data_IF_440048697833
#
_entry.id   IF_440048697833
#
_cell.length_a   1.000
_cell.length_b   1.000
_cell.length_c   1.000
_cell.angle_alpha   90.00
_cell.angle_beta   90.00
_cell.angle_gamma   90.00
#
_symmetry.space_group_name_H-M   'P 1'
#
loop_
_entity.id
_entity.type
_entity.pdbx_description
1 polymer ?
#
# COMPACT_ATOMS: atom_id res chain seq x y z
N UNK A 1 18.82 8.88 13.68
CA UNK A 1 18.04 8.17 13.00
C UNK A 1 17.52 8.50 11.68
N UNK A 2 17.12 7.87 10.68
CA UNK A 2 16.86 8.42 9.28
C UNK A 2 15.53 8.72 9.52
N UNK A 3 14.99 10.00 9.01
CA UNK A 3 13.93 11.08 9.13
C UNK A 3 12.25 9.90 8.58
N UNK A 4 12.29 9.52 9.46
CA UNK A 4 10.83 8.35 9.51
C UNK A 4 9.82 9.06 8.63
N UNK A 5 9.65 10.04 8.33
CA UNK A 5 8.64 10.70 7.42
C UNK A 5 8.97 10.23 5.72
N UNK A 6 10.43 10.56 5.74
CA UNK A 6 10.72 10.30 4.50
C UNK A 6 10.88 8.93 4.01
N UNK A 7 10.98 8.24 5.26
CA UNK A 7 10.97 6.77 4.53
C UNK A 7 9.96 6.05 4.33
N UNK A 8 8.58 6.70 5.02
CA UNK A 8 7.60 6.69 4.69
C UNK A 8 6.54 6.90 3.84
N UNK A 9 7.54 8.21 3.26
CA UNK A 9 7.01 8.69 1.89
C UNK A 9 7.97 7.80 0.68
N UNK A 10 8.97 7.21 1.43
CA UNK A 10 9.48 6.46 0.17
C UNK A 10 8.64 5.63 -0.23
N UNK A 11 8.32 4.63 0.90
CA UNK A 11 7.32 2.90 1.16
C UNK A 11 6.12 3.47 0.11
N UNK A 12 5.28 4.35 0.31
CA UNK A 12 3.91 5.10 -0.53
C UNK A 12 4.93 5.50 -2.24
N UNK A 13 5.92 6.10 -2.62
CA UNK A 13 6.34 6.00 -3.93
C UNK A 13 6.61 4.88 -4.44
N UNK A 14 7.30 3.97 -3.83
CA UNK A 14 7.62 2.67 -4.06
C UNK A 14 6.52 1.94 -4.58
N UNK A 15 5.30 1.89 -3.75
CA UNK A 15 3.64 1.34 -4.34
C UNK A 15 3.05 1.89 -5.17
N UNK A 16 3.28 3.16 -5.64
CA UNK A 16 2.56 3.74 -6.59
C UNK A 16 3.51 3.26 -7.71
N UNK A 17 4.51 3.17 -7.83
CA UNK A 17 5.43 2.65 -9.38
C UNK A 17 4.93 0.77 -9.01
N UNK A 18 4.72 0.09 -8.22
CA UNK A 18 4.61 -1.11 -7.81
C UNK A 18 3.30 -1.02 -8.54
N UNK A 19 2.41 -0.27 -8.50
CA UNK A 19 0.80 -0.32 -8.57
C UNK A 19 0.65 -0.37 -10.38
N UNK A 20 1.80 0.08 -11.26
CA UNK A 20 1.73 0.46 -12.33
C UNK A 20 1.81 -1.13 -12.93
N UNK A 21 3.07 -1.98 -12.77
CA UNK A 21 3.15 -3.06 -13.44
C UNK A 21 1.72 -4.43 -13.24
N UNK A 22 1.48 -3.85 -11.76
CA UNK A 22 0.26 -4.50 -11.55
C UNK A 22 -0.88 -4.63 -12.29
N UNK A 23 -1.34 -3.29 -12.41
CA UNK A 23 -2.41 -3.03 -13.42
C UNK A 23 -2.43 -3.12 -14.71
N UNK A 24 -1.18 -2.64 -15.31
CA UNK A 24 -1.00 -3.39 -16.79
C UNK A 24 -1.21 -4.87 -16.92
N UNK A 25 -0.33 -5.57 -15.94
CA UNK A 25 -0.73 -7.22 -15.82
C UNK A 25 -2.71 -7.80 -15.56
N UNK A 26 -2.77 -7.13 -14.61
CA UNK A 26 -4.32 -7.31 -13.90
C UNK A 26 -5.48 -7.03 -15.18
N UNK A 27 -4.78 -5.46 -15.86
CA UNK A 27 -5.75 -5.66 -17.27
C UNK A 27 -5.73 -6.21 -18.30
N UNK A 28 -4.42 -7.09 -18.51
CA UNK A 28 -4.11 -7.85 -19.43
C UNK A 28 -5.03 -9.39 -19.48
N UNK A 29 -5.07 -9.50 -17.81
CA UNK A 29 -5.57 -11.10 -17.46
C UNK A 29 -6.82 -11.01 -17.08
N UNK A 30 -7.45 -9.52 -16.85
CA UNK A 30 -8.70 -8.95 -17.30
C UNK A 30 -9.55 -10.05 -18.46
N UNK A 31 -8.92 -10.05 -19.20
CA UNK A 31 -9.68 -10.27 -20.68
C UNK A 31 -9.76 -12.04 -20.41
N UNK A 32 -9.24 -12.52 -19.21
CA UNK A 32 -9.37 -13.90 -19.02
C UNK A 32 -10.09 -14.35 -17.95
N UNK A 33 -10.17 -12.86 -16.77
CA UNK A 33 -11.11 -13.48 -15.84
C UNK A 33 -11.63 -11.93 -15.32
N UNK A 34 -12.96 -12.22 -15.11
CA UNK A 34 -13.95 -10.63 -15.41
C UNK A 34 -13.96 -10.17 -13.95
N UNK A 35 -12.74 -10.11 -12.80
CA UNK A 35 -12.56 -9.89 -11.65
C UNK A 35 -11.72 -8.20 -11.78
N UNK A 36 -12.92 -7.52 -11.29
CA UNK A 36 -12.01 -6.00 -11.15
C UNK A 36 -11.44 -5.90 -9.53
N UNK A 37 -11.41 -7.16 -8.54
CA UNK A 37 -10.63 -6.51 -7.36
C UNK A 37 -9.04 -6.50 -8.04
N UNK A 38 -8.26 -6.28 -8.35
CA UNK A 38 -6.71 -6.14 -8.33
C UNK A 38 -6.92 -4.66 -9.23
N UNK A 39 -7.57 -4.69 -10.13
CA UNK A 39 -7.93 -2.78 -11.05
C UNK A 39 -8.29 -1.88 -10.02
N UNK A 40 -9.13 -2.09 -8.78
CA UNK A 40 -9.41 -1.07 -8.03
C UNK A 40 -8.68 -1.40 -6.82
N UNK A 41 -8.27 -2.19 -6.03
CA UNK A 41 -6.72 -2.04 -5.54
C UNK A 41 -5.92 -1.11 -5.91
N UNK A 42 -5.57 -1.31 -7.03
CA UNK A 42 -4.58 -0.40 -7.31
C UNK A 42 -4.47 1.19 -7.53
N UNK A 43 -5.71 1.07 -8.37
CA UNK A 43 -6.79 2.60 -8.19
C UNK A 43 -6.87 2.93 -6.92
N UNK A 44 -7.43 2.43 -5.78
CA UNK A 44 -7.20 3.30 -4.40
C UNK A 44 -5.80 2.96 -4.05
N UNK A 45 -4.82 2.30 -4.35
CA UNK A 45 -3.80 2.50 -3.75
C UNK A 45 -3.36 3.67 -3.71
N UNK A 46 -3.32 3.81 -5.71
CA UNK A 46 -2.91 4.79 -5.70
C UNK A 46 -2.96 5.97 -5.60
N UNK A 47 -4.68 6.58 -5.34
CA UNK A 47 -5.13 7.64 -5.23
C UNK A 47 -4.95 7.84 -3.71
N UNK A 48 -4.69 7.07 -2.55
CA UNK A 48 -4.42 6.96 -1.40
C UNK A 48 -3.41 7.76 -1.35
N UNK A 49 -2.15 6.97 -2.17
CA UNK A 49 -0.79 7.37 -2.38
C UNK A 49 -0.74 8.88 -2.44
N UNK A 50 -0.94 9.03 -3.88
CA UNK A 50 -1.07 10.30 -4.35
C UNK A 50 -1.79 11.11 -3.08
N UNK A 51 -3.10 10.96 -2.13
CA UNK A 51 -3.36 12.05 -1.66
C UNK A 51 -3.04 12.04 -0.44
N UNK A 52 -2.23 10.95 0.26
CA UNK A 52 -1.30 11.41 1.16
C UNK A 52 0.53 12.34 0.75
N UNK A 53 0.73 12.36 -0.13
CA UNK A 53 1.95 13.00 -0.59
C UNK A 53 1.62 13.97 -1.35
N UNK A 54 -0.02 14.45 -1.79
CA UNK A 54 -0.25 15.83 -1.84
C UNK A 54 -0.32 16.99 -0.52
N UNK A 55 -1.50 16.13 0.51
CA UNK A 55 -1.79 16.43 1.91
C UNK A 55 -0.09 16.61 2.49
N UNK A 56 1.12 15.83 2.41
CA UNK A 56 2.70 16.20 2.96
C UNK A 56 2.81 17.65 2.38
N UNK A 57 2.69 17.47 0.94
CA UNK A 57 3.41 18.81 0.39
C UNK A 57 3.02 20.07 0.91
N UNK A 58 1.30 20.07 0.53
CA UNK A 58 0.65 21.34 1.41
C UNK A 58 0.67 21.36 2.80
N UNK A 59 1.27 20.29 3.89
CA UNK A 59 1.51 20.74 4.76
C UNK A 59 2.58 21.24 5.51
N UNK A 60 3.89 21.02 4.63
CA UNK A 60 5.04 21.87 4.44
C UNK A 60 4.99 23.47 3.73
N UNK A 61 4.15 23.59 2.90
CA UNK A 61 4.01 25.13 2.65
C UNK A 61 2.88 25.74 3.44
N UNK A 62 1.86 25.01 4.24
CA UNK A 62 0.96 25.73 5.05
C UNK A 62 1.54 25.75 6.32
N UNK A 63 1.81 26.57 7.32
CA UNK A 63 2.29 26.50 8.64
C UNK A 63 0.83 26.43 9.46
N UNK A 64 -0.32 26.31 9.14
CA UNK A 64 -1.54 25.83 10.16
C UNK A 64 -1.84 24.58 10.12
N UNK A 65 -0.93 23.56 9.10
CA UNK A 65 -1.16 22.50 8.80
C UNK A 65 0.03 22.02 9.59
N UNK A 66 0.85 22.52 9.60
CA UNK A 66 2.01 21.52 10.11
C UNK A 66 2.33 21.80 11.99
N UNK A 67 0.88 22.44 12.45
CA UNK A 67 0.19 22.59 13.63
C UNK A 67 -0.15 21.13 14.49
N UNK A 68 -0.80 20.50 13.84
CA UNK A 68 -1.95 20.22 14.59
C UNK A 68 -2.12 17.91 14.32
N UNK A 69 -1.32 17.48 13.12
CA UNK A 69 -1.20 16.40 12.92
C UNK A 69 -0.36 15.99 11.99
N UNK A 70 0.75 15.54 12.00
CA UNK A 70 1.41 15.29 10.76
C UNK A 70 0.52 14.15 10.01
N UNK A 71 0.35 14.17 8.82
CA UNK A 71 -0.86 13.42 8.10
C UNK A 71 -0.41 11.82 7.85
N UNK A 72 0.79 11.67 8.44
CA UNK A 72 1.00 10.24 8.35
C UNK A 72 0.57 9.60 9.95
N UNK A 73 0.84 10.67 10.74
CA UNK A 73 0.12 10.03 12.18
C UNK A 73 -1.07 10.02 12.64
N UNK A 74 -2.06 10.16 11.11
CA UNK A 74 -3.84 10.61 11.77
C UNK A 74 -3.96 9.29 11.62
N UNK A 75 -4.96 8.69 12.53
CA UNK A 75 -5.84 7.37 12.72
C UNK A 75 -6.63 6.74 11.01
N UNK A 76 -7.08 8.26 10.22
CA UNK A 76 -7.23 7.83 8.85
C UNK A 76 -6.41 6.69 7.99
N UNK A 77 -4.88 7.53 7.89
CA UNK A 77 -3.83 6.81 7.35
C UNK A 77 -3.53 5.81 7.90
N UNK A 78 -3.65 5.33 8.89
CA UNK A 78 -3.26 4.09 9.62
C UNK A 78 -4.47 3.50 9.09
N UNK A 79 -5.93 3.42 9.65
CA UNK A 79 -7.10 2.51 9.16
C UNK A 79 -7.04 2.25 7.32
N UNK A 80 -6.95 3.37 6.84
CA UNK A 80 -6.56 3.41 5.20
C UNK A 80 -5.57 2.26 5.11
N UNK A 81 -4.54 2.33 5.60
CA UNK A 81 -3.51 1.41 5.05
C UNK A 81 -3.71 0.16 5.52
N UNK A 82 -4.12 -0.61 6.86
CA UNK A 82 -4.75 -1.72 6.87
C UNK A 82 -5.62 -2.18 6.28
N UNK A 83 -7.05 -1.77 5.34
CA UNK A 83 -8.16 -1.84 5.17
C UNK A 83 -7.49 -1.65 3.29
N UNK A 84 -6.27 -1.11 2.77
CA UNK A 84 -5.88 -1.84 1.57
C UNK A 84 -4.83 -2.80 1.49
N UNK A 85 -4.11 -3.17 2.55
CA UNK A 85 -3.56 -4.34 2.95
C UNK A 85 -4.35 -5.34 3.32
N UNK A 86 -5.96 -5.55 3.75
CA UNK A 86 -6.68 -6.45 3.72
C UNK A 86 -7.65 -6.44 2.08
N UNK A 87 -7.33 -5.83 1.12
CA UNK A 87 -7.92 -5.70 0.09
C UNK A 87 -6.86 -6.20 -0.95
N UNK A 88 -5.82 -6.01 -0.75
CA UNK A 88 -4.87 -6.45 -1.44
C UNK A 88 -4.13 -8.24 -0.88
N UNK A 89 -4.56 -8.77 0.18
CA UNK A 89 -4.78 -10.01 0.81
C UNK A 89 -6.07 -10.48 -0.36
N UNK A 90 -7.00 -9.85 -0.33
CA UNK A 90 -8.29 -10.47 -1.04
C UNK A 90 -8.31 -10.75 -2.11
N UNK A 91 -7.22 -9.84 -2.85
CA UNK A 91 -6.82 -9.60 -4.49
C UNK A 91 -6.31 -11.14 -4.72
N UNK A 92 -4.37 -11.46 -3.90
CA UNK A 92 -4.29 -12.25 -3.52
C UNK A 92 -4.60 -13.84 -3.76
N UNK A 93 -5.38 -14.00 -2.38
CA UNK A 93 -6.14 -15.23 -2.30
C UNK A 93 -7.27 -15.69 -3.66
N UNK A 94 -7.87 -14.53 -4.30
CA UNK A 94 -8.29 -14.57 -5.47
C UNK A 94 -7.77 -15.48 -6.93
N UNK A 95 -6.45 -14.68 -7.26
CA UNK A 95 -5.08 -15.38 -7.85
C UNK A 95 -5.20 -16.69 -7.37
N UNK A 96 -4.60 -16.95 -6.26
CA UNK A 96 -4.57 -18.53 -5.83
C UNK A 96 -5.82 -18.94 -6.10
N UNK A 97 -6.71 -18.50 -5.71
CA UNK A 97 -7.93 -19.32 -6.16
C UNK A 97 -8.04 -19.79 -7.64
N UNK A 98 -7.97 -19.18 -8.56
CA UNK A 98 -8.17 -19.38 -10.39
C UNK A 98 -6.72 -20.70 -10.46
N UNK A 99 -5.50 -19.75 -9.71
CA UNK A 99 -4.46 -20.79 -10.36
C UNK A 99 -4.78 -22.15 -10.13
N UNK A 100 -5.56 -22.04 -8.73
CA UNK A 100 -5.62 -24.24 -8.37
C UNK A 100 -6.73 -24.29 -9.34
N UNK A 101 -7.65 -23.77 -9.53
CA UNK A 101 -8.85 -23.71 -10.50
C UNK A 101 -8.08 -24.39 -12.08
N UNK A 102 -7.69 -23.14 -12.58
CA UNK A 102 -7.05 -23.11 -13.87
C UNK A 102 -6.05 -24.72 -13.93
N UNK A 103 -5.24 -24.93 -12.88
CA UNK A 103 -4.30 -25.77 -12.92
C UNK A 103 -5.10 -27.49 -12.71
N UNK A 104 -6.44 -27.32 -11.73
CA UNK A 104 -7.20 -28.60 -12.31
C UNK A 104 -7.89 -28.99 -12.90
N UNK A 105 -8.38 -27.89 -13.97
CA UNK A 105 -9.23 -28.22 -15.18
C UNK A 105 -8.30 -28.75 -16.11
N UNK A 106 -7.09 -28.00 -16.10
CA UNK A 106 -5.89 -28.62 -17.34
C UNK A 106 -4.54 -29.57 -16.98
N UNK A 107 -4.96 -30.11 -15.66
CA UNK A 107 -4.19 -31.33 -15.25
C UNK A 107 -5.23 -32.41 -15.63
N UNK A 108 -6.29 -31.93 -16.17
CA UNK A 108 -6.91 -33.18 -16.76
C UNK A 108 -7.02 -33.48 -17.90
N UNK A 109 -6.73 -33.06 -18.83
CA UNK A 109 -6.77 -32.17 -20.42
C UNK A 109 -5.63 -32.46 -21.39
N UNK A 110 -3.91 -31.70 -20.66
CA UNK A 110 -2.57 -31.48 -21.50
C UNK A 110 -2.19 -31.19 -20.79
N UNK A 111 -1.22 -31.87 -20.06
CA UNK A 111 0.07 -31.85 -19.48
C UNK A 111 1.40 -31.28 -20.33
N UNK A 112 1.46 -31.24 -21.45
CA UNK A 112 1.99 -30.96 -22.55
C UNK A 112 2.70 -29.32 -22.87
N UNK A 113 0.88 -28.97 -22.97
CA UNK A 113 1.12 -27.47 -23.30
C UNK A 113 0.09 -26.27 -22.51
N UNK A 114 1.37 -26.60 -21.62
CA UNK A 114 1.61 -25.08 -20.30
C UNK A 114 2.15 -24.26 -21.17
N UNK A 115 1.57 -23.01 -21.92
CA UNK A 115 1.95 -22.11 -22.09
C UNK A 115 2.76 -21.56 -21.08
N UNK A 116 4.36 -21.23 -20.94
CA UNK A 116 4.94 -20.74 -19.80
C UNK A 116 4.79 -19.60 -19.68
N UNK A 117 5.03 -18.54 -20.29
CA UNK A 117 4.43 -17.52 -20.37
C UNK A 117 3.13 -17.33 -19.57
N UNK A 118 2.19 -18.03 -19.60
CA UNK A 118 0.57 -17.60 -19.26
C UNK A 118 0.98 -18.10 -17.63
N UNK A 119 1.71 -18.81 -17.07
CA UNK A 119 2.17 -19.31 -15.80
C UNK A 119 2.58 -18.34 -15.10
N UNK A 120 4.08 -17.33 -15.64
CA UNK A 120 4.77 -16.98 -15.28
C UNK A 120 4.28 -15.47 -15.07
N UNK A 121 3.21 -15.13 -15.76
CA UNK A 121 2.07 -13.49 -15.28
C UNK A 121 1.48 -13.76 -13.77
N UNK A 122 0.76 -15.45 -13.92
CA UNK A 122 -0.05 -15.13 -12.80
C UNK A 122 0.73 -15.58 -11.61
N UNK A 123 2.53 -16.56 -11.22
CA UNK A 123 2.74 -16.10 -10.49
C UNK A 123 3.65 -14.77 -10.04
N UNK A 124 3.90 -14.13 -11.36
CA UNK A 124 4.53 -12.13 -11.00
C UNK A 124 3.10 -11.57 -10.41
N UNK A 125 2.15 -11.53 -10.67
CA UNK A 125 1.10 -11.29 -10.57
C UNK A 125 1.04 -11.35 -8.58
N UNK A 126 0.82 -12.83 -8.34
CA UNK A 126 0.91 -12.81 -7.33
C UNK A 126 2.22 -12.39 -6.02
N UNK A 127 2.90 -12.61 -6.86
CA UNK A 127 4.75 -11.78 -6.04
C UNK A 127 4.46 -10.77 -5.85
N UNK A 128 3.74 -9.55 -7.05
CA UNK A 128 3.58 -8.18 -6.52
C UNK A 128 2.50 -7.82 -5.83
N UNK A 129 1.76 -8.49 -5.75
CA UNK A 129 -0.09 -8.30 -5.15
C UNK A 129 0.47 -8.77 -3.84
N UNK A 130 1.42 -9.87 -3.23
CA UNK A 130 1.93 -9.84 -2.15
C UNK A 130 2.97 -8.86 -1.15
N UNK A 131 3.51 -8.08 -2.26
CA UNK A 131 4.43 -7.67 -2.26
C UNK A 131 3.96 -5.52 -1.96
N UNK A 132 2.68 -5.46 -2.45
CA UNK A 132 1.93 -4.41 -1.70
C UNK A 132 1.07 -4.83 -0.96
N UNK A 133 0.76 -6.05 -0.21
CA UNK A 133 -0.11 -6.42 1.00
C UNK A 133 1.24 -5.97 2.23
N UNK A 134 2.75 -6.28 1.82
CA UNK A 134 3.59 -6.16 2.87
C UNK A 134 4.01 -5.02 2.80
N UNK A 135 4.09 -3.92 2.05
CA UNK A 135 4.37 -2.48 1.66
C UNK A 135 3.24 -1.59 2.39
N UNK A 136 1.74 -2.02 2.37
CA UNK A 136 0.56 -1.18 2.74
C UNK A 136 0.81 -1.62 4.51
N UNK A 137 1.04 -3.14 4.89
CA UNK A 137 1.58 -2.90 6.55
C UNK A 137 2.40 -2.41 6.67
N UNK A 138 3.85 -2.29 6.24
CA UNK A 138 5.13 -1.39 6.50
C UNK A 138 4.61 -0.11 6.55
N UNK A 139 4.13 0.51 6.14
CA UNK A 139 3.53 2.34 5.88
C UNK A 139 2.25 1.43 7.19
N UNK A 140 1.50 1.12 7.57
CA UNK A 140 0.63 1.19 8.66
C UNK A 140 1.24 0.89 10.17
N UNK A 141 2.28 -0.26 10.24
CA UNK A 141 3.29 -0.18 11.15
C UNK A 141 4.07 1.36 11.52
N UNK A 142 4.83 1.43 10.59
CA UNK A 142 5.34 2.92 10.80
C UNK A 142 4.72 3.88 10.97
N UNK A 143 3.26 4.46 10.39
CA UNK A 143 2.70 5.20 10.61
C UNK A 143 2.00 5.34 12.31
N UNK A 144 2.07 3.57 12.63
CA UNK A 144 1.75 3.43 13.82
C UNK A 144 2.63 3.78 15.10
N UNK A 145 3.75 3.93 14.73
CA UNK A 145 5.59 3.75 15.62
C UNK A 145 5.22 5.75 15.76
N UNK A 146 4.83 6.04 14.21
CA UNK A 146 5.20 7.72 14.84
C UNK A 146 4.24 8.13 15.58
N UNK A 147 2.75 7.82 15.24
CA UNK A 147 1.35 8.33 16.40
C UNK A 147 1.65 7.98 17.84
N UNK A 148 2.46 6.59 18.71
CA UNK A 148 2.91 6.60 19.34
C UNK A 148 3.66 7.72 20.37
N UNK A 149 5.10 7.81 19.42
CA UNK A 149 5.77 8.33 19.90
C UNK A 149 5.16 10.04 19.84
N UNK A 150 4.60 10.72 18.99
CA UNK A 150 3.75 12.09 19.07
C UNK A 150 3.14 12.23 20.52
N UNK A 151 2.07 10.72 20.72
CA UNK A 151 1.90 10.89 21.80
C UNK A 151 2.69 10.62 23.51
N UNK A 152 3.73 10.03 23.40
CA UNK A 152 5.08 9.83 24.72
C UNK A 152 5.22 11.13 24.81
N UNK A 153 5.93 11.62 23.00
CA UNK A 153 6.29 13.07 24.01
C UNK A 153 4.87 14.16 24.28
N UNK A 154 4.02 14.07 24.06
CA UNK A 154 2.84 14.99 24.67
C UNK A 154 2.53 14.56 26.53
N UNK A 155 2.63 12.88 26.33
CA UNK A 155 2.30 12.89 28.06
C UNK A 155 3.78 13.44 28.85
N UNK A 156 5.04 13.11 28.41
CA UNK A 156 6.16 13.08 29.45
C UNK A 156 7.26 14.38 29.46
N UNK A 157 6.39 15.31 28.14
CA UNK A 157 6.85 17.24 28.43
C UNK A 157 5.92 17.90 27.17
N UNK A 158 4.67 18.36 27.71
CA UNK A 158 3.83 19.01 27.12
C UNK A 158 4.28 20.49 26.79
N UNK A 159 5.42 21.13 27.58
CA UNK A 159 6.14 22.13 26.71
C UNK A 159 6.90 21.79 25.65
N UNK A 160 7.79 21.06 25.80
CA UNK A 160 8.59 20.39 24.41
C UNK A 160 7.56 19.98 23.13
N UNK A 161 6.85 19.33 23.77
CA UNK A 161 5.33 18.85 22.49
C UNK A 161 4.98 20.43 22.31
N UNK A 162 5.08 21.40 22.69
CA UNK A 162 4.34 22.91 22.28
C UNK A 162 5.68 23.26 21.60
N UNK A 163 6.49 23.47 22.13
CA UNK A 163 8.12 23.68 20.91
C UNK A 163 8.42 23.01 19.96
N UNK A 164 7.82 21.15 19.73
CA UNK A 164 8.12 20.85 18.90
C UNK A 164 6.74 21.15 17.74
N UNK A 165 5.60 21.23 18.25
CA UNK A 165 4.47 21.50 17.47
C UNK A 165 4.83 22.58 16.74
N UNK A 166 5.52 23.79 17.63
CA UNK A 166 5.94 25.35 16.63
C UNK A 166 6.78 25.65 15.79
N UNK A 167 7.27 24.79 16.42
CA UNK A 167 8.93 24.53 14.70
C UNK A 167 8.68 23.89 13.65
N UNK A 168 7.98 22.98 13.83
CA UNK A 168 7.17 22.51 11.96
C UNK A 168 8.34 21.54 11.56
N UNK A 169 8.97 21.02 12.50
CA UNK A 169 9.82 20.10 11.98
C UNK A 169 8.94 18.03 11.65
#
# INVERSE_FOLDING_TARGET
>A
MPNRPTVILGLLSASMVLCIPIFTLAMFLLGVSERWVAPSATATTFIFGATIIYLDFKGRNVPMYNRTYATLSSITTIACSFVLMAGWLVAMALFIMNLVKISKERGAENAAEMDGPAIGMWVAECVMTATEALLMLGVGALCIRQRVEVQRTRDSDPQLWLLTRNRGY
#
